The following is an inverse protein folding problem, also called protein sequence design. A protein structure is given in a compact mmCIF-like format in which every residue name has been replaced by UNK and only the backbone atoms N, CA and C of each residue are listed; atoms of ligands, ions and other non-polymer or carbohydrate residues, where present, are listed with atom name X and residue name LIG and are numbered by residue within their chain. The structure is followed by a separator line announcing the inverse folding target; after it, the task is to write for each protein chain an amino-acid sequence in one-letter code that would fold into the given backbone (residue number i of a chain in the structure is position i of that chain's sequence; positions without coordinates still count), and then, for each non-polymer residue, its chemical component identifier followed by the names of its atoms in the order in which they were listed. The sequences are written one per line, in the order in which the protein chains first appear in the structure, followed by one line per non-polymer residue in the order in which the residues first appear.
data_IF_671786674883
#
_entry.id   IF_671786674883
#
_cell.length_a   1.000
_cell.length_b   1.000
_cell.length_c   1.000
_cell.angle_alpha   90.00
_cell.angle_beta   90.00
_cell.angle_gamma   90.00
#
_symmetry.space_group_name_H-M   'P 1'
#
loop_
_entity.id
_entity.type
_entity.pdbx_description
1 polymer ?
#
# COMPACT_ATOMS: atom_id res chain seq x y z
N UNK A 1 -33.97 -12.09 10.49
CA UNK A 1 -32.57 -11.50 10.13
C UNK A 1 -31.30 -10.89 10.93
N UNK A 2 -32.27 -9.95 11.74
CA UNK A 2 -31.30 -8.82 12.64
C UNK A 2 -30.40 -9.78 13.61
N UNK A 3 -31.41 -11.06 14.39
CA UNK A 3 -30.99 -11.46 15.76
C UNK A 3 -29.71 -12.05 16.13
N UNK A 4 -28.98 -11.93 14.54
CA UNK A 4 -27.35 -12.80 14.95
C UNK A 4 -26.33 -12.25 15.34
N UNK A 5 -26.77 -11.06 14.87
CA UNK A 5 -25.56 -10.17 14.80
C UNK A 5 -24.92 -8.87 15.92
N UNK A 6 -26.47 -9.05 16.83
CA UNK A 6 -26.17 -8.67 18.51
C UNK A 6 -25.42 -9.25 19.37
N UNK A 7 -25.52 -10.47 18.94
CA UNK A 7 -25.42 -12.16 20.06
C UNK A 7 -23.87 -11.91 20.07
N UNK A 8 -22.80 -11.56 19.15
CA UNK A 8 -21.59 -11.87 19.55
C UNK A 8 -20.75 -10.67 18.68
N UNK A 9 -19.89 -10.72 19.15
CA UNK A 9 -18.65 -9.32 18.83
C UNK A 9 -18.03 -9.88 17.53
N UNK A 10 -18.00 -11.23 17.13
CA UNK A 10 -17.11 -11.25 15.69
C UNK A 10 -18.04 -11.21 14.99
N UNK A 11 -19.21 -11.37 15.35
CA UNK A 11 -20.27 -11.82 13.95
C UNK A 11 -20.69 -9.90 13.96
N UNK A 12 -20.84 -9.18 14.86
CA UNK A 12 -20.98 -7.95 14.59
C UNK A 12 -19.76 -7.21 14.22
N UNK A 13 -18.72 -7.33 14.31
CA UNK A 13 -17.53 -7.38 13.55
C UNK A 13 -17.08 -7.16 12.31
N UNK A 14 -17.40 -8.74 11.73
CA UNK A 14 -17.51 -9.40 10.51
C UNK A 14 -18.54 -8.25 9.78
N UNK A 15 -19.77 -8.58 10.23
CA UNK A 15 -20.82 -7.50 9.90
C UNK A 15 -20.51 -6.01 8.82
N UNK A 16 -19.27 -5.53 9.79
CA UNK A 16 -19.33 -4.16 9.80
C UNK A 16 -18.13 -4.15 8.64
N UNK A 17 -17.50 -5.16 8.79
CA UNK A 17 -16.41 -5.40 7.54
C UNK A 17 -16.35 -5.49 6.81
N UNK A 18 -17.65 -6.81 6.31
CA UNK A 18 -17.82 -6.96 5.01
C UNK A 18 -18.99 -6.07 4.17
N UNK A 19 -19.86 -5.38 4.99
CA UNK A 19 -20.49 -4.04 4.68
C UNK A 19 -19.22 -3.07 3.95
N UNK A 20 -18.35 -2.50 5.11
CA UNK A 20 -17.20 -1.49 4.76
C UNK A 20 -16.48 -1.79 3.87
N UNK A 21 -15.56 -2.76 3.85
CA UNK A 21 -14.38 -3.33 3.48
C UNK A 21 -14.86 -4.21 2.28
N UNK A 22 -15.87 -3.95 1.53
CA UNK A 22 -16.54 -4.67 0.38
C UNK A 22 -15.70 -4.82 -0.59
N UNK A 23 -15.79 -5.40 -1.78
CA UNK A 23 -15.17 -5.43 -3.11
C UNK A 23 -14.31 -3.93 -3.82
N UNK A 24 -15.74 -2.80 -3.45
CA UNK A 24 -15.39 -1.51 -3.98
C UNK A 24 -14.36 -0.96 -3.29
N UNK A 25 -14.57 -0.79 -1.97
CA UNK A 25 -13.71 0.14 -1.19
C UNK A 25 -12.08 -0.92 -1.56
N UNK A 26 -11.98 -2.23 -1.55
CA UNK A 26 -10.90 -2.72 -1.56
C UNK A 26 -9.96 -2.25 -3.17
N UNK A 27 -11.25 -1.98 -4.49
CA UNK A 27 -10.41 -1.80 -5.49
C UNK A 27 -10.32 0.14 -5.70
N UNK A 28 -10.80 0.69 -4.84
CA UNK A 28 -10.65 2.20 -4.67
C UNK A 28 -8.64 2.25 -3.51
N UNK A 29 -8.56 1.28 -2.74
CA UNK A 29 -7.61 0.76 -2.21
C UNK A 29 -6.15 0.52 -3.16
N UNK A 30 -6.80 -0.21 -3.87
CA UNK A 30 -5.60 -0.55 -5.42
C UNK A 30 -5.44 0.51 -6.18
N UNK A 31 -6.75 1.42 -6.17
CA UNK A 31 -6.23 2.72 -7.03
C UNK A 31 -4.97 3.74 -6.34
N UNK A 32 -5.48 4.14 -5.20
CA UNK A 32 -4.86 4.62 -4.09
C UNK A 32 -3.71 4.44 -3.97
N UNK A 33 -3.45 2.84 -3.83
CA UNK A 33 -1.89 2.43 -3.52
C UNK A 33 -0.88 2.28 -5.25
N UNK A 34 -1.89 2.17 -6.21
CA UNK A 34 -1.21 2.35 -7.27
C UNK A 34 -0.48 3.55 -7.84
N UNK A 35 -1.52 4.74 -7.26
CA UNK A 35 -1.49 6.22 -7.88
C UNK A 35 -1.02 6.89 -6.89
N UNK A 36 -0.01 6.25 -5.92
CA UNK A 36 0.83 7.40 -4.17
C UNK A 36 2.26 6.94 -5.31
N UNK A 37 2.47 8.54 -5.66
CA UNK A 37 3.98 8.85 -6.55
C UNK A 37 4.83 9.12 -4.79
N UNK A 38 5.88 9.87 -5.52
CA UNK A 38 6.94 10.70 -4.52
C UNK A 38 6.75 11.98 -4.84
N UNK A 39 5.88 13.31 -4.12
CA UNK A 39 6.11 14.05 -3.70
C UNK A 39 6.89 15.21 -3.67
N UNK A 40 7.70 15.45 -4.33
CA UNK A 40 9.35 16.50 -4.15
C UNK A 40 8.85 17.87 -3.72
N UNK A 41 7.84 18.25 -4.95
CA UNK A 41 7.72 19.55 -4.96
C UNK A 41 6.62 20.51 -4.91
N UNK A 42 5.70 20.10 -3.86
CA UNK A 42 4.59 20.70 -3.28
C UNK A 42 4.53 20.93 -1.44
N UNK A 43 4.80 22.16 -1.37
CA UNK A 43 4.64 22.64 0.26
C UNK A 43 5.23 21.89 1.51
N UNK A 44 5.72 20.39 1.16
CA UNK A 44 5.81 19.98 2.63
C UNK A 44 7.05 18.58 1.67
N UNK A 45 8.49 18.67 1.86
CA UNK A 45 9.42 17.52 1.01
C UNK A 45 9.17 16.04 1.70
N UNK A 46 8.14 15.77 1.61
CA UNK A 46 8.00 14.10 1.97
C UNK A 46 9.40 13.57 1.52
N UNK A 47 10.28 13.34 2.43
CA UNK A 47 11.26 12.63 2.44
C UNK A 47 11.23 10.93 1.57
N UNK A 48 12.25 10.45 0.85
CA UNK A 48 12.58 9.49 0.66
C UNK A 48 12.13 7.80 1.29
N UNK A 49 12.22 8.00 3.37
CA UNK A 49 11.80 6.79 3.84
C UNK A 49 10.33 7.10 4.22
N UNK A 50 9.50 8.35 3.92
CA UNK A 50 8.72 8.39 4.34
C UNK A 50 7.46 8.16 3.56
N UNK A 51 8.00 8.43 1.92
CA UNK A 51 7.29 7.86 1.06
C UNK A 51 7.62 6.30 0.81
N UNK A 52 8.44 5.71 1.05
CA UNK A 52 8.42 4.36 0.85
C UNK A 52 8.12 3.36 2.13
N UNK A 53 8.03 3.96 3.04
CA UNK A 53 7.03 3.35 4.04
C UNK A 53 5.55 3.70 4.13
N UNK A 54 5.08 4.84 4.00
CA UNK A 54 3.81 4.78 3.22
C UNK A 54 3.34 4.03 1.84
N UNK A 55 4.19 4.27 0.99
CA UNK A 55 3.71 3.22 -0.11
C UNK A 55 3.92 2.00 -0.36
N UNK A 56 4.88 1.19 0.87
CA UNK A 56 4.76 -0.35 1.16
C UNK A 56 3.49 -0.72 1.93
N UNK A 57 2.82 0.17 3.14
CA UNK A 57 2.27 -0.05 3.60
C UNK A 57 0.63 0.02 2.94
N UNK A 58 0.84 0.79 2.20
CA UNK A 58 -0.68 0.98 0.69
C UNK A 58 -0.19 -0.80 -0.02
N UNK A 59 0.72 -1.23 -0.68
CA UNK A 59 0.55 -2.26 -1.31
C UNK A 59 0.70 -3.16 -0.54
N UNK A 60 0.91 -3.75 0.48
CA UNK A 60 0.90 -4.86 1.39
C UNK A 60 -0.64 -4.97 2.03
N UNK A 61 -1.50 -3.81 2.33
CA UNK A 61 -2.91 -3.58 2.45
C UNK A 61 -4.11 -4.49 1.21
N UNK A 62 -3.04 -4.52 0.27
CA UNK A 62 -4.11 -4.81 -1.02
C UNK A 62 -3.52 -5.97 -2.28
N UNK A 63 -2.09 -6.33 -1.96
CA UNK A 63 -1.74 -6.88 -2.74
C UNK A 63 -0.84 -7.98 -2.00
N UNK A 64 -0.52 -9.11 -2.48
CA UNK A 64 0.26 -9.98 -1.88
C UNK A 64 1.21 -10.37 -2.74
N UNK A 65 2.49 -9.00 -2.88
CA UNK A 65 3.39 -9.29 -3.90
C UNK A 65 4.75 -9.54 -2.50
N UNK A 66 5.93 -10.72 -3.92
CA UNK A 66 6.85 -10.45 -3.40
C UNK A 66 7.70 -9.33 -3.20
N UNK A 67 9.08 -9.12 -2.05
CA UNK A 67 9.73 -8.33 -1.89
C UNK A 67 10.38 -7.75 -2.97
N UNK A 68 10.63 -8.35 -4.50
CA UNK A 68 10.92 -7.41 -5.55
C UNK A 68 9.78 -7.10 -6.36
N UNK A 69 8.66 -7.03 -6.43
CA UNK A 69 7.19 -6.78 -6.87
C UNK A 69 7.12 -5.41 -5.86
N UNK A 70 7.24 -5.40 -4.78
CA UNK A 70 7.32 -4.43 -3.70
C UNK A 70 8.55 -3.36 -4.25
N UNK A 71 9.62 -3.71 -4.32
CA UNK A 71 11.04 -2.68 -4.47
C UNK A 71 10.24 -2.08 -6.09
N UNK A 72 10.12 -3.08 -7.23
CA UNK A 72 9.69 -2.61 -8.26
C UNK A 72 8.28 -1.60 -8.40
N UNK A 73 7.29 -1.70 -7.96
CA UNK A 73 6.09 -0.92 -7.83
C UNK A 73 6.58 0.35 -6.89
N UNK A 74 7.90 0.51 -5.81
CA UNK A 74 7.74 1.89 -5.15
C UNK A 74 8.89 2.61 -6.35
N UNK A 75 9.66 1.79 -7.00
CA UNK A 75 10.44 2.74 -8.02
C UNK A 75 10.28 3.03 -8.87
N UNK A 76 8.75 2.89 -9.88
CA UNK A 76 7.78 3.15 -10.32
C UNK A 76 7.13 4.39 -10.16
N UNK A 77 6.79 4.61 -8.72
CA UNK A 77 6.20 5.70 -8.18
C UNK A 77 7.55 6.92 -7.86
N UNK A 78 8.56 6.40 -7.96
CA UNK A 78 9.57 7.26 -7.62
C UNK A 78 10.41 8.27 -8.59
N UNK A 79 10.84 9.23 -8.39
CA UNK A 79 11.40 10.40 -9.40
C UNK A 79 12.47 9.47 -10.16
N UNK A 80 12.46 9.72 -11.39
CA UNK A 80 13.29 9.29 -12.27
C UNK A 80 14.69 9.21 -11.87
N UNK A 81 15.61 10.76 -10.87
CA UNK A 81 16.96 10.38 -10.72
C UNK A 81 17.13 9.41 -10.06
N UNK A 82 16.41 8.59 -9.10
CA UNK A 82 16.47 7.60 -7.95
C UNK A 82 17.13 7.04 -9.01
N UNK A 83 16.53 6.69 -9.77
CA UNK A 83 17.18 4.89 -11.12
C UNK A 83 18.87 5.23 -11.41
N UNK A 84 19.46 6.76 -11.40
CA UNK A 84 20.55 7.01 -11.44
C UNK A 84 21.60 6.17 -9.73
N UNK A 85 21.00 6.34 -8.70
CA UNK A 85 21.24 5.78 -7.40
C UNK A 85 21.09 4.52 -7.03
N UNK A 86 20.28 3.88 -7.20
CA UNK A 86 19.90 2.99 -6.85
C UNK A 86 19.55 1.90 -8.06
N UNK A 87 19.79 1.00 -8.10
CA UNK A 87 19.78 -0.10 -9.19
C UNK A 87 18.98 -1.89 -8.44
N UNK A 88 17.73 -1.54 -8.27
CA UNK A 88 16.64 -1.76 -7.79
C UNK A 88 16.65 -3.42 -8.22
N UNK A 89 17.42 -4.02 -9.23
CA UNK A 89 17.36 -5.47 -9.50
C UNK A 89 18.59 -6.13 -9.04
N UNK A 90 19.32 -5.13 -8.28
CA UNK A 90 20.04 -5.78 -7.19
C UNK A 90 19.79 -5.88 -5.84
N UNK A 91 18.82 -5.70 -5.44
CA UNK A 91 17.79 -5.87 -4.36
C UNK A 91 16.58 -7.16 -3.92
N UNK A 92 17.14 -8.20 -3.08
CA UNK A 92 16.30 -9.30 -3.28
C UNK A 92 15.53 -9.49 -2.33
N UNK A 93 15.96 -8.75 -0.88
CA UNK A 93 15.04 -8.67 0.08
C UNK A 93 14.80 -6.91 0.68
N UNK A 94 13.42 -6.74 1.00
CA UNK A 94 13.04 -5.29 1.19
C UNK A 94 14.09 -4.56 2.13
N UNK A 95 14.29 -5.38 3.13
CA UNK A 95 15.91 -4.89 3.96
C UNK A 95 16.87 -4.44 3.35
N UNK A 96 17.60 -5.28 2.40
CA UNK A 96 18.69 -4.65 1.51
C UNK A 96 18.14 -3.13 0.82
N UNK A 97 16.72 -2.74 0.49
CA UNK A 97 16.78 -1.69 0.08
C UNK A 97 16.60 -0.32 0.86
#
# INVERSE_FOLDING_TARGET
MCDRIEQDWNTLRTAIGEYYMNRTFLDKQKVHANHALYHDTSNGRETPSEYIICKLELLQFVYNYTDRELIDEIMEGAPSYWNSIITPHLFQELQEF
#
